data_IF_611235305764
#
_entry.id   IF_611235305764
#
_cell.length_a   1.000
_cell.length_b   1.000
_cell.length_c   1.000
_cell.angle_alpha   90.00
_cell.angle_beta   90.00
_cell.angle_gamma   90.00
#
_symmetry.space_group_name_H-M   'P 1'
#
loop_
_entity.id
_entity.type
_entity.pdbx_description
1 polymer ?
#
# COMPACT_ATOMS: atom_id res chain seq x y z
N UNK A 1 -2.49 -14.27 5.65
CA UNK A 1 -4.04 -14.95 5.53
C UNK A 1 -4.89 -14.01 5.90
N UNK A 2 -6.19 -13.95 4.91
CA UNK A 2 -7.27 -13.07 5.03
C UNK A 2 -8.10 -13.58 5.86
N UNK A 3 -8.19 -12.62 7.27
CA UNK A 3 -9.23 -13.21 8.66
C UNK A 3 -10.44 -12.24 8.38
N UNK A 4 -12.02 -13.38 8.20
CA UNK A 4 -12.99 -13.71 8.04
C UNK A 4 -14.21 -12.98 9.10
N UNK A 5 -13.63 -13.73 10.26
CA UNK A 5 -14.28 -13.84 11.53
C UNK A 5 -13.98 -12.70 12.59
N UNK A 6 -12.36 -12.07 12.32
CA UNK A 6 -12.55 -10.43 13.06
C UNK A 6 -12.82 -9.42 12.58
N UNK A 7 -12.32 -9.10 11.23
CA UNK A 7 -13.32 -8.40 10.76
C UNK A 7 -12.15 -7.50 10.29
N UNK A 8 -11.90 -6.86 9.31
CA UNK A 8 -10.93 -5.18 9.24
C UNK A 8 -11.02 -4.32 10.29
N UNK A 9 -10.05 -3.81 11.26
CA UNK A 9 -9.88 -2.55 11.50
C UNK A 9 -9.55 -1.51 10.49
N UNK A 10 -11.19 -0.29 10.10
CA UNK A 10 -10.84 -0.12 8.82
C UNK A 10 -9.79 1.38 8.82
N UNK A 11 -9.39 1.38 10.22
CA UNK A 11 -8.41 2.78 10.45
C UNK A 11 -6.75 1.92 9.89
N UNK A 12 -6.63 0.95 10.25
CA UNK A 12 -5.66 0.22 9.90
C UNK A 12 -5.55 -0.04 8.34
N UNK A 13 -6.22 -0.19 7.79
CA UNK A 13 -6.72 -0.46 6.64
C UNK A 13 -6.74 0.21 5.50
N UNK A 14 -7.13 1.46 5.94
CA UNK A 14 -7.04 2.67 4.78
C UNK A 14 -6.07 2.62 3.90
N UNK A 15 -4.35 2.50 4.61
CA UNK A 15 -3.38 3.01 3.98
C UNK A 15 -2.77 1.29 4.03
N UNK A 16 -1.65 0.64 2.74
CA UNK A 16 -0.81 -0.52 2.92
C UNK A 16 0.27 -0.07 4.04
N UNK A 17 1.31 -0.42 4.00
CA UNK A 17 2.57 -0.71 5.15
C UNK A 17 2.32 0.41 5.50
N UNK A 18 2.57 1.79 5.38
CA UNK A 18 3.32 3.13 5.97
C UNK A 18 4.42 3.50 5.27
N UNK A 19 4.39 3.24 3.63
CA UNK A 19 5.89 3.42 3.37
C UNK A 19 5.59 5.14 3.32
N UNK A 20 6.94 6.11 3.36
CA UNK A 20 6.97 6.87 3.55
C UNK A 20 6.09 8.34 4.84
N UNK A 21 5.70 7.38 5.36
CA UNK A 21 4.92 7.93 6.70
C UNK A 21 5.17 7.42 8.21
N UNK A 22 5.41 6.17 8.26
CA UNK A 22 5.29 5.09 9.32
C UNK A 22 7.02 4.67 9.23
N UNK A 23 7.59 4.63 7.89
CA UNK A 23 9.05 4.19 7.96
C UNK A 23 9.60 4.62 6.44
N UNK A 24 10.77 5.03 7.33
CA UNK A 24 11.57 5.12 5.40
C UNK A 24 12.72 3.75 5.12
N UNK A 25 13.31 4.26 4.13
CA UNK A 25 14.31 3.40 3.76
C UNK A 25 15.81 4.47 4.08
N UNK A 26 16.60 3.84 4.77
CA UNK A 26 17.90 4.60 4.34
C UNK A 26 18.93 3.64 3.97
N UNK A 27 19.33 4.53 2.65
CA UNK A 27 20.69 3.93 2.46
C UNK A 27 22.25 3.89 3.21
N UNK A 28 23.14 3.04 2.56
CA UNK A 28 24.61 2.93 3.25
C UNK A 28 25.37 4.52 3.45
N UNK A 29 24.58 5.31 2.66
CA UNK A 29 25.10 7.15 2.47
C UNK A 29 24.54 7.84 3.25
N UNK A 30 23.24 6.95 4.05
CA UNK A 30 22.22 8.34 4.29
C UNK A 30 20.96 8.81 4.03
N UNK A 31 20.71 8.63 2.54
CA UNK A 31 19.62 8.96 2.12
C UNK A 31 18.25 8.39 2.50
N UNK A 32 17.46 9.00 2.33
CA UNK A 32 15.69 8.50 3.10
C UNK A 32 15.02 8.86 1.48
N UNK A 33 14.48 7.01 1.32
CA UNK A 33 13.43 7.23 0.54
C UNK A 33 12.21 6.80 1.41
N UNK A 34 10.70 6.94 0.77
CA UNK A 34 9.89 5.99 0.66
C UNK A 34 9.67 4.56 1.84
N UNK A 35 10.95 3.84 0.36
CA UNK A 35 10.22 1.93 0.75
C UNK A 35 11.88 1.55 0.24
N UNK A 36 12.16 0.43 0.33
CA UNK A 36 13.59 -0.21 -0.40
C UNK A 36 13.45 0.36 -2.05
N UNK A 37 11.89 -0.44 -2.73
CA UNK A 37 11.57 0.25 -3.90
C UNK A 37 12.02 0.90 -4.64
N UNK A 38 11.51 1.81 -3.96
CA UNK A 38 12.48 3.79 -4.50
C UNK A 38 13.71 4.14 -4.49
N UNK A 39 14.48 3.19 -3.55
CA UNK A 39 15.78 3.73 -3.66
C UNK A 39 16.73 3.70 -4.61
N UNK A 40 17.08 4.56 -5.28
CA UNK A 40 17.89 5.16 -6.49
C UNK A 40 16.68 5.92 -7.66
N UNK A 41 15.70 5.87 -6.92
CA UNK A 41 14.95 7.08 -8.19
C UNK A 41 14.71 7.94 -7.20
N UNK A 42 15.53 9.57 -7.96
CA UNK A 42 15.69 10.31 -7.07
C UNK A 42 14.51 11.51 -7.12
N UNK A 43 13.78 11.11 -8.31
CA UNK A 43 12.05 11.79 -8.02
C UNK A 43 11.68 11.49 -6.19
N UNK A 44 12.38 10.20 -5.69
CA UNK A 44 11.90 9.93 -4.38
C UNK A 44 12.73 9.97 -3.32
N UNK A 45 14.08 10.58 -3.43
CA UNK A 45 14.61 11.25 -2.83
C UNK A 45 14.15 12.31 -1.64
N UNK A 46 13.93 11.81 -0.52
CA UNK A 46 13.34 12.52 0.72
C UNK A 46 13.67 13.52 1.55
N UNK A 47 15.46 12.73 1.59
CA UNK A 47 16.52 13.74 2.45
C UNK A 47 17.46 13.04 2.82
N UNK A 48 18.15 13.16 4.18
CA UNK A 48 18.99 12.50 4.86
C UNK A 48 18.90 12.32 5.94
N UNK A 49 19.55 11.26 7.08
CA UNK A 49 19.93 11.09 8.29
C UNK A 49 20.08 11.97 9.20
N UNK A 50 20.93 12.90 8.28
CA UNK A 50 21.23 14.45 9.29
C UNK A 50 20.37 15.51 9.24
N UNK A 51 19.85 15.36 8.07
CA UNK A 51 18.82 16.35 8.02
C UNK A 51 17.71 16.30 8.08
N UNK A 52 17.01 14.90 8.03
CA UNK A 52 15.96 14.65 7.85
C UNK A 52 15.01 14.94 6.79
N UNK A 53 13.97 14.66 6.93
CA UNK A 53 13.14 14.74 5.97
C UNK A 53 13.09 16.00 5.54
N UNK A 54 13.40 16.59 3.83
CA UNK A 54 13.13 17.75 3.17
C UNK A 54 11.79 18.19 2.34
N UNK A 55 12.02 16.51 1.56
CA UNK A 55 10.81 16.96 0.82
C UNK A 55 9.15 16.36 1.73
N UNK A 56 8.80 17.12 2.21
CA UNK A 56 7.44 16.76 2.69
C UNK A 56 6.55 16.64 1.95
N UNK A 57 6.05 17.56 0.84
CA UNK A 57 5.59 16.81 -0.06
C UNK A 57 5.65 16.05 -0.59
N UNK A 58 6.28 15.24 -0.75
CA UNK A 58 6.71 13.72 -1.16
C UNK A 58 5.89 12.43 0.20
N UNK A 59 5.84 12.93 1.65
CA UNK A 59 5.80 12.58 2.67
C UNK A 59 4.25 12.71 2.92
N UNK A 60 3.48 14.01 2.24
CA UNK A 60 2.21 14.21 2.51
C UNK A 60 1.83 13.46 1.25
N UNK A 61 1.98 13.23 -0.21
CA UNK A 61 1.68 12.17 -0.92
C UNK A 61 1.11 11.03 -0.70
N UNK A 62 2.13 10.42 -0.25
CA UNK A 62 2.07 9.04 0.78
C UNK A 62 1.10 9.17 2.06
N UNK A 63 1.04 10.42 2.63
CA UNK A 63 0.10 10.25 3.72
C UNK A 63 -1.36 10.46 2.95
N UNK A 64 -1.50 11.40 1.97
CA UNK A 64 -2.86 11.16 1.26
C UNK A 64 -3.43 9.66 0.25
N UNK A 65 -2.39 9.08 0.43
CA UNK A 65 -2.25 7.88 -0.57
C UNK A 65 -3.16 6.60 -0.07
N UNK A 66 -4.26 6.83 -0.10
CA UNK A 66 -5.60 5.76 0.89
C UNK A 66 -6.45 5.18 0.29
N UNK A 67 -7.32 4.20 0.31
CA UNK A 67 -8.29 3.28 -0.58
C UNK A 67 -9.20 4.51 -1.08
N UNK A 68 -9.62 5.51 -0.34
CA UNK A 68 -10.64 6.41 -1.21
C UNK A 68 -9.95 7.32 -1.99
N UNK A 69 -8.44 7.70 -1.92
CA UNK A 69 -8.17 8.70 -2.68
C UNK A 69 -7.93 8.24 -4.19
N UNK A 70 -7.93 6.11 -3.90
CA UNK A 70 -7.62 5.95 -5.21
C UNK A 70 -9.22 5.59 -6.08
N UNK A 71 -9.71 6.24 -7.04
CA UNK A 71 -10.78 5.81 -7.61
C UNK A 71 -11.45 4.85 -8.03
N UNK A 72 -10.37 3.62 -8.04
CA UNK A 72 -10.91 1.69 -8.23
C UNK A 72 -10.83 1.23 -7.08
N UNK A 73 -9.95 1.58 -6.10
CA UNK A 73 -10.08 1.47 -4.53
C UNK A 73 -11.25 1.49 -4.10
N UNK A 74 -11.58 3.06 -4.45
CA UNK A 74 -13.12 3.63 -3.25
C UNK A 74 -14.28 2.99 -3.57
N UNK A 75 -14.31 1.93 -4.96
CA UNK A 75 -15.56 1.38 -5.23
C UNK A 75 -15.08 -0.29 -5.19
N UNK A 76 -14.10 -0.53 -4.53
CA UNK A 76 -13.61 -2.36 -4.54
C UNK A 76 -13.70 -2.67 -3.41
N UNK A 77 -14.86 -4.00 -3.04
CA UNK A 77 -15.57 -4.65 -2.44
C UNK A 77 -14.06 -5.17 -1.13
N UNK A 78 -12.74 -5.48 -2.05
CA UNK A 78 -11.50 -6.13 -1.26
C UNK A 78 -11.02 -4.55 -0.71
N UNK A 79 -11.14 -3.70 -0.95
CA UNK A 79 -10.85 -2.45 -0.21
C UNK A 79 -10.25 -2.78 1.20
N UNK A 80 -10.90 -2.96 2.13
CA UNK A 80 -10.18 -3.02 3.73
C UNK A 80 -9.02 -4.29 3.75
N UNK A 81 -9.49 -5.42 3.06
CA UNK A 81 -8.71 -6.19 2.90
C UNK A 81 -7.12 -6.23 2.05
N UNK A 82 -7.28 -5.07 1.26
CA UNK A 82 -6.30 -4.96 0.22
C UNK A 82 -5.12 -4.20 0.96
N UNK A 83 -6.23 -2.64 1.10
CA UNK A 83 -5.42 -1.36 1.54
C UNK A 83 -5.06 -0.95 0.86
N UNK A 84 -5.49 -0.68 -0.35
CA UNK A 84 -5.08 -0.22 -1.74
C UNK A 84 -3.54 -0.42 -2.40
N UNK A 85 -2.99 -1.68 -2.15
CA UNK A 85 -2.36 -2.22 -2.59
C UNK A 85 -0.63 -1.62 -2.28
N UNK A 86 0.09 -2.08 -3.70
CA UNK A 86 1.73 -1.35 -3.11
C UNK A 86 2.12 -0.17 -3.92
N UNK A 87 2.61 1.04 -2.90
CA UNK A 87 2.77 2.08 -3.94
C UNK A 87 3.70 2.16 -4.72
N UNK A 88 4.48 1.62 -5.08
CA UNK A 88 5.80 1.32 -5.84
C UNK A 88 4.89 0.35 -6.83
N UNK A 89 4.08 -0.95 -7.28
CA UNK A 89 3.86 -1.07 -7.98
C UNK A 89 2.76 -0.60 -8.61
N UNK A 90 2.17 0.49 -7.64
CA UNK A 90 1.33 1.48 -8.71
C UNK A 90 2.13 2.21 -9.66
N UNK A 91 3.07 3.29 -9.11
CA UNK A 91 4.41 4.20 -9.05
C UNK A 91 5.09 3.34 -10.66
N UNK A 92 5.59 2.12 -10.76
CA UNK A 92 6.04 1.62 -11.77
C UNK A 92 5.03 1.07 -13.05
N UNK A 93 4.22 0.79 -12.62
CA UNK A 93 3.13 0.01 -13.67
C UNK A 93 2.23 1.46 -14.77
N UNK A 94 2.28 2.60 -13.65
CA UNK A 94 1.51 3.74 -13.83
C UNK A 94 1.75 5.09 -13.72
N UNK A 95 2.95 5.21 -13.42
CA UNK A 95 3.91 6.77 -13.24
C UNK A 95 3.28 7.35 -11.80
N UNK A 96 1.84 6.93 -11.37
CA UNK A 96 1.69 7.50 -9.98
C UNK A 96 1.36 6.17 -9.00
N UNK A 97 2.05 6.82 -7.45
CA UNK A 97 1.69 6.12 -7.22
C UNK A 97 -0.29 6.41 -6.00
N UNK A 98 -1.07 6.96 -6.66
CA UNK A 98 -2.38 7.19 -6.33
C UNK A 98 -3.39 6.32 -7.73
N UNK A 99 -2.52 5.50 -8.23
CA UNK A 99 -3.13 4.88 -9.00
C UNK A 99 -3.42 3.13 -8.60
N UNK A 100 -3.89 1.62 -8.65
CA UNK A 100 -3.87 1.07 -8.73
C UNK A 100 -3.27 -0.31 -9.61
N UNK A 101 -2.56 -0.90 -9.49
CA UNK A 101 -1.74 -2.56 -10.03
C UNK A 101 -2.52 -3.17 -10.29
N UNK A 102 -3.14 -3.45 -11.37
CA UNK A 102 -4.59 -4.00 -11.99
C UNK A 102 -4.18 -5.69 -11.91
N UNK A 103 -3.06 -6.30 -11.84
CA UNK A 103 -2.93 -7.64 -11.60
C UNK A 103 -3.18 -7.69 -9.96
N UNK A 104 -2.43 -6.82 -9.42
CA UNK A 104 -2.33 -7.29 -7.88
C UNK A 104 -3.72 -7.15 -7.48
N UNK A 105 -4.77 -6.06 -8.35
CA UNK A 105 -5.87 -6.25 -7.66
C UNK A 105 -6.48 -7.42 -7.77
N UNK A 106 -6.97 -8.25 -9.35
CA UNK A 106 -7.19 -9.84 -9.81
C UNK A 106 -6.52 -10.91 -8.23
N UNK A 107 -5.41 -10.38 -7.84
CA UNK A 107 -4.32 -11.56 -7.03
C UNK A 107 -5.23 -11.40 -5.64
N UNK A 108 -5.59 -10.06 -5.77
CA UNK A 108 -6.34 -9.95 -4.17
C UNK A 108 -8.11 -10.35 -4.14
N UNK A 109 -8.46 -9.81 -5.11
CA UNK A 109 -9.77 -10.50 -5.24
C UNK A 109 -9.43 -11.81 -5.32
N UNK A 110 -9.21 -12.43 -5.72
CA UNK A 110 -8.89 -13.94 -6.17
C UNK A 110 -8.86 -14.89 -4.41
N UNK A 111 -7.73 -14.26 -3.33
CA UNK A 111 -7.56 -14.45 -2.81
C UNK A 111 -8.94 -14.26 -1.35
N UNK A 112 -9.69 -13.32 -1.74
CA UNK A 112 -10.75 -13.07 -0.70
C UNK A 112 -11.68 -14.13 -1.31
N UNK A 113 -12.43 -14.39 -2.41
CA UNK A 113 -13.24 -15.61 -3.25
C UNK A 113 -12.57 -16.76 -2.53
N UNK A 114 -11.19 -16.80 -2.61
CA UNK A 114 -11.02 -18.79 -2.13
C UNK A 114 -11.00 -18.23 -0.43
N UNK A 115 -11.24 -17.74 0.40
CA UNK A 115 -10.62 -17.40 1.97
C UNK A 115 -12.65 -17.13 1.95
N UNK A 116 -13.34 -17.20 1.04
CA UNK A 116 -14.60 -17.30 1.30
C UNK A 116 -15.17 -18.35 0.90
N UNK A 117 -14.39 -19.15 0.22
CA UNK A 117 -14.94 -20.34 0.02
C UNK A 117 -14.53 -21.43 0.66
N UNK A 118 -13.35 -21.05 1.22
CA UNK A 118 -12.47 -22.33 2.24
C UNK A 118 -13.67 -22.25 3.81
N UNK A 119 -13.96 -20.82 4.10
CA UNK A 119 -15.16 -20.62 5.19
C UNK A 119 -16.62 -21.36 4.87
N UNK A 120 -17.08 -21.36 3.79
CA UNK A 120 -18.36 -21.85 3.42
C UNK A 120 -18.02 -23.42 3.60
N UNK A 121 -16.95 -23.71 3.06
CA UNK A 121 -16.62 -25.37 3.30
C UNK A 121 -16.36 -25.84 4.57
N UNK A 122 -16.12 -24.92 5.46
CA UNK A 122 -15.12 -25.50 6.71
C UNK A 122 -16.89 -25.68 7.96
N UNK A 123 -18.11 -24.14 7.66
CA UNK A 123 -19.22 -24.52 7.86
C UNK A 123 -20.25 -25.73 7.77
N UNK A 124 -20.06 -26.33 6.63
CA UNK A 124 -20.71 -27.53 6.38
C UNK A 124 -20.34 -28.67 7.17
N UNK A 125 -18.82 -28.77 7.89
CA UNK A 125 -18.74 -30.22 8.28
C UNK A 125 -18.86 -29.57 9.67
#
# INVERSE_FOLDING_TARGET
MIDLEGGPCVYKRLSGCGSGTEYLAVTPWGDLYPCHQFVGNEDFLMGNVWDGVKRTDIRDEFKCCNVYAKEKCSKCFARFYCSGGCAANSYNFHGSITDAYDLGCELQKKRIECAIMIKAAEAEN
#
